data_IF_845999370939
#
_entry.id   IF_845999370939
#
_cell.length_a   1.000
_cell.length_b   1.000
_cell.length_c   1.000
_cell.angle_alpha   90.00
_cell.angle_beta   90.00
_cell.angle_gamma   90.00
#
_symmetry.space_group_name_H-M   'P 1'
#
loop_
_entity.id
_entity.type
_entity.pdbx_description
1 polymer ?
#
# COMPACT_ATOMS: atom_id res chain seq x y z
N UNK A 1 1.12 -16.02 7.57
CA UNK A 1 1.66 -14.98 8.29
C UNK A 1 1.43 -13.57 7.88
N UNK A 2 0.68 -12.90 8.82
CA UNK A 2 0.39 -11.61 8.70
C UNK A 2 0.68 -10.77 9.51
N UNK A 3 1.39 -9.19 9.03
CA UNK A 3 1.93 -8.50 10.05
C UNK A 3 0.96 -7.05 10.06
N UNK A 4 0.21 -7.18 11.32
CA UNK A 4 -0.29 -6.14 11.91
C UNK A 4 0.65 -4.38 11.71
N UNK A 5 0.31 -3.71 10.44
CA UNK A 5 0.78 -2.35 10.72
C UNK A 5 -0.18 -1.14 11.01
N UNK A 6 -1.26 -1.19 11.84
CA UNK A 6 -2.31 -0.10 12.10
C UNK A 6 -1.78 0.72 13.10
N UNK A 7 -1.35 0.35 14.10
CA UNK A 7 -0.38 1.44 15.27
C UNK A 7 0.68 2.01 14.63
N UNK A 8 1.32 1.30 13.79
CA UNK A 8 2.48 2.28 12.40
C UNK A 8 1.60 3.07 11.81
N UNK A 9 0.74 2.83 11.01
CA UNK A 9 0.39 3.76 10.13
C UNK A 9 -0.34 4.93 10.80
N UNK A 10 -0.86 4.83 12.01
CA UNK A 10 -1.60 5.97 12.91
C UNK A 10 -0.20 7.08 13.18
N UNK A 11 0.98 6.22 13.74
CA UNK A 11 2.19 7.22 13.92
C UNK A 11 2.95 7.95 12.88
N UNK A 12 2.62 7.39 11.53
CA UNK A 12 3.40 7.59 10.42
C UNK A 12 2.64 8.68 9.39
N UNK A 13 3.34 9.89 9.47
CA UNK A 13 2.49 10.83 8.55
C UNK A 13 2.21 10.00 6.99
N UNK A 14 1.71 10.37 6.75
CA UNK A 14 0.79 10.02 5.15
C UNK A 14 2.02 10.34 3.91
N UNK A 15 2.84 9.75 3.77
CA UNK A 15 3.69 10.55 2.00
C UNK A 15 2.74 10.04 0.70
N UNK A 16 2.23 11.43 0.41
CA UNK A 16 1.22 11.65 -0.22
C UNK A 16 2.32 11.66 -2.12
N UNK A 17 2.59 10.32 -2.17
CA UNK A 17 2.77 10.35 -3.74
C UNK A 17 1.70 10.72 -5.13
N UNK A 18 2.06 11.41 -5.65
CA UNK A 18 0.86 12.06 -6.56
C UNK A 18 0.72 10.74 -7.62
N UNK A 19 -0.07 9.82 -7.15
CA UNK A 19 -0.78 8.77 -8.26
C UNK A 19 -1.72 9.08 -8.93
N UNK A 20 -1.87 8.72 -10.60
CA UNK A 20 -2.23 9.18 -11.40
C UNK A 20 -4.01 9.02 -11.01
N UNK A 21 -4.66 10.09 -11.50
CA UNK A 21 -6.18 9.57 -11.36
C UNK A 21 -6.40 8.66 -12.18
N UNK A 22 -7.54 7.56 -11.58
CA UNK A 22 -7.71 6.43 -12.23
C UNK A 22 -8.03 6.35 -14.04
N UNK A 23 -8.90 7.49 -13.82
CA UNK A 23 -9.64 8.05 -15.02
C UNK A 23 -9.05 8.60 -16.35
N UNK A 24 -7.55 8.76 -15.97
CA UNK A 24 -7.02 9.37 -16.68
C UNK A 24 -5.67 8.13 -16.80
N UNK A 25 -5.63 7.06 -16.31
CA UNK A 25 -5.15 5.69 -16.73
C UNK A 25 -5.71 4.74 -17.47
N UNK A 26 -7.25 5.08 -16.77
CA UNK A 26 -8.18 4.30 -18.17
C UNK A 26 -8.22 5.13 -19.61
N UNK A 27 -8.74 6.22 -19.58
CA UNK A 27 -8.85 7.09 -20.77
C UNK A 27 -7.56 7.10 -21.70
N UNK A 28 -6.27 6.78 -21.06
CA UNK A 28 -4.98 6.43 -22.07
C UNK A 28 -4.67 5.16 -22.08
N UNK A 29 -5.80 4.21 -21.80
CA UNK A 29 -5.60 3.15 -21.98
C UNK A 29 -6.71 2.49 -23.07
N UNK A 30 -7.96 3.49 -23.61
CA UNK A 30 -9.31 3.47 -24.10
C UNK A 30 -8.18 2.54 -25.81
N UNK A 31 -7.26 3.59 -26.13
CA UNK A 31 -7.49 2.96 -27.94
C UNK A 31 -6.11 1.50 -27.91
N UNK A 32 -6.13 0.54 -26.94
CA UNK A 32 -5.16 -0.26 -26.78
C UNK A 32 -5.95 -1.84 -26.67
N UNK A 33 -5.51 -2.26 -27.96
CA UNK A 33 -6.47 -3.87 -28.15
C UNK A 33 -6.15 -4.69 -26.92
N UNK A 34 -4.76 -4.99 -26.40
CA UNK A 34 -4.23 -6.08 -25.74
C UNK A 34 -3.89 -5.16 -24.46
N UNK A 35 -3.75 -5.79 -23.26
CA UNK A 35 -3.00 -5.65 -22.06
C UNK A 35 -2.52 -6.73 -20.85
N UNK A 36 -1.42 -6.69 -20.73
CA UNK A 36 -0.57 -7.63 -19.98
C UNK A 36 -0.72 -6.83 -18.84
N UNK A 37 -0.92 -7.79 -17.42
CA UNK A 37 -0.68 -7.28 -16.21
C UNK A 37 0.20 -8.03 -15.37
N UNK A 38 0.94 -6.77 -14.96
CA UNK A 38 1.98 -7.52 -14.17
C UNK A 38 2.34 -7.59 -13.23
N UNK A 39 1.64 -8.52 -12.23
CA UNK A 39 1.71 -8.53 -10.08
C UNK A 39 2.98 -8.08 -9.71
N UNK A 40 3.07 -6.66 -9.06
CA UNK A 40 4.13 -6.26 -8.48
C UNK A 40 3.96 -6.44 -7.05
N UNK A 41 3.22 -7.78 -6.35
CA UNK A 41 2.96 -7.39 -5.26
C UNK A 41 4.23 -7.79 -4.21
N UNK A 42 5.13 -8.46 -4.82
CA UNK A 42 6.52 -9.05 -4.15
C UNK A 42 7.45 -7.30 -4.59
N UNK A 43 7.51 -6.36 -4.96
CA UNK A 43 8.14 -5.13 -5.11
C UNK A 43 8.30 -4.57 -4.18
N UNK A 44 7.94 -4.58 -2.71
CA UNK A 44 7.70 -4.17 -1.79
C UNK A 44 8.87 -4.79 -0.78
N UNK A 45 9.49 -6.18 -1.12
CA UNK A 45 10.28 -6.83 -0.65
C UNK A 45 11.59 -6.34 -0.90
N UNK A 46 11.47 -5.81 -2.19
CA UNK A 46 13.05 -5.24 -3.10
C UNK A 46 13.45 -4.19 -3.09
N UNK A 47 12.35 -2.94 -2.13
CA UNK A 47 12.72 -1.60 -1.75
C UNK A 47 13.72 -1.42 -0.58
N UNK A 48 14.38 -0.61 -0.79
CA UNK A 48 15.84 -0.62 0.24
C UNK A 48 15.02 0.29 1.25
N UNK A 49 14.90 0.10 2.36
CA UNK A 49 14.26 0.68 3.57
C UNK A 49 16.18 1.62 4.17
N UNK A 50 15.86 2.91 3.88
CA UNK A 50 16.76 3.93 4.11
C UNK A 50 17.03 4.08 5.88
N UNK A 51 18.13 4.04 6.85
CA UNK A 51 18.41 3.47 8.16
C UNK A 51 17.90 4.48 8.67
N UNK A 52 17.62 6.13 8.19
CA UNK A 52 16.91 7.14 8.88
C UNK A 52 15.38 6.91 9.08
N UNK A 53 15.14 6.17 8.16
CA UNK A 53 13.12 5.79 7.75
C UNK A 53 13.16 4.42 8.69
N UNK A 54 14.15 3.92 9.08
CA UNK A 54 13.85 3.11 10.18
C UNK A 54 13.78 3.60 11.37
N UNK A 55 12.05 3.83 11.63
CA UNK A 55 11.52 4.25 12.99
C UNK A 55 12.38 2.31 13.82
N UNK A 56 12.61 3.14 14.57
CA UNK A 56 12.70 1.84 16.12
C UNK A 56 12.20 0.38 15.93
N UNK A 57 13.48 -0.74 15.64
CA UNK A 57 13.35 -1.86 14.75
C UNK A 57 12.25 -2.61 14.96
N UNK A 58 11.69 -2.93 13.92
CA UNK A 58 10.45 -3.95 14.29
C UNK A 58 10.07 -4.92 15.39
N UNK A 59 11.38 -5.04 16.12
CA UNK A 59 11.13 -5.86 17.17
C UNK A 59 10.97 -5.06 18.65
N UNK A 60 10.54 -3.63 18.14
CA UNK A 60 10.43 -2.24 19.20
C UNK A 60 9.24 -1.72 19.14
N UNK A 61 8.70 -2.02 17.84
CA UNK A 61 6.87 -1.74 17.96
C UNK A 61 6.39 -3.19 18.19
N UNK A 62 5.02 -3.17 18.75
CA UNK A 62 4.27 -4.14 19.07
C UNK A 62 3.56 -4.45 17.53
N UNK A 63 4.42 -5.65 17.41
CA UNK A 63 4.22 -6.29 15.99
C UNK A 63 3.47 -7.71 16.03
N UNK A 64 2.20 -7.36 16.08
CA UNK A 64 1.57 -9.10 15.99
C UNK A 64 1.45 -9.72 14.91
N UNK A 65 1.93 -10.88 14.95
CA UNK A 65 1.69 -11.66 14.41
C UNK A 65 0.25 -12.51 14.14
N UNK A 66 -0.43 -11.91 13.49
CA UNK A 66 -1.92 -12.30 13.21
C UNK A 66 -1.80 -14.00 12.76
N UNK A 67 -2.02 -15.50 13.41
CA UNK A 67 -2.16 -16.59 13.42
C UNK A 67 -3.47 -17.31 13.81
N UNK A 68 -4.13 -17.50 12.14
CA UNK A 68 -5.62 -18.47 12.48
C UNK A 68 -6.70 -17.49 11.71
N UNK A 69 -6.71 -15.89 11.54
CA UNK A 69 -7.90 -15.40 10.57
C UNK A 69 -7.36 -14.95 8.78
N UNK A 70 -7.86 -15.06 8.11
CA UNK A 70 -8.24 -14.69 6.67
C UNK A 70 -7.58 -12.55 7.16
N UNK A 71 -6.52 -13.13 6.66
CA UNK A 71 -5.81 -11.10 6.22
C UNK A 71 -6.57 -10.75 5.72
N UNK A 72 -7.17 -9.80 6.40
CA UNK A 72 -8.46 -9.36 5.72
C UNK A 72 -7.37 -7.81 5.12
N UNK A 73 -6.92 -7.28 4.21
CA UNK A 73 -6.65 -6.24 3.86
C UNK A 73 -7.68 -5.39 4.44
N UNK A 74 -7.10 -4.09 5.54
CA UNK A 74 -7.10 -2.91 6.06
C UNK A 74 -8.00 -2.29 4.62
N UNK A 75 -9.39 -2.11 4.26
CA UNK A 75 -9.87 -1.75 2.67
C UNK A 75 -9.71 -0.10 3.09
N UNK A 76 -9.23 0.15 4.30
CA UNK A 76 -9.17 2.15 4.72
C UNK A 76 -7.74 1.84 4.35
N UNK A 77 -7.10 2.16 3.02
CA UNK A 77 -6.48 2.98 2.17
C UNK A 77 -8.07 3.76 1.78
N UNK A 78 -7.68 5.47 3.06
CA UNK A 78 -8.46 6.21 2.29
C UNK A 78 -8.39 6.37 0.73
N UNK A 79 -9.30 5.98 0.04
CA UNK A 79 -9.04 6.84 -1.53
C UNK A 79 -9.30 8.33 -1.46
N UNK A 80 -8.12 8.95 -2.29
CA UNK A 80 -9.03 10.36 -2.17
C UNK A 80 -10.37 10.41 -2.19
N UNK A 81 -10.92 11.66 -1.85
CA UNK A 81 -12.16 11.70 -1.59
C UNK A 81 -12.20 12.20 -3.03
N UNK A 82 -12.93 11.28 -3.94
CA UNK A 82 -13.56 11.65 -5.39
C UNK A 82 -14.80 12.01 -5.39
N UNK A 83 -15.28 12.81 -5.29
CA UNK A 83 -16.64 13.69 -5.02
C UNK A 83 -17.02 14.05 -6.39
N UNK A 84 -17.82 12.64 -7.11
CA UNK A 84 -18.56 12.86 -8.44
C UNK A 84 -18.32 10.99 -9.24
N UNK A 85 -19.15 10.35 -8.42
CA UNK A 85 -19.94 9.30 -9.03
C UNK A 85 -21.02 8.95 -8.10
#
# INVERSE_FOLDING_TARGET
>A
MCTDFTSLNKVCPNDFYPLPCLGQLVDGSTYHEVFDFMDTSRRYHQIIILQRMRKKPLSSLNVTYITGKSCHLDSRMVAPHISGW
#
